data_IF_586522078616
#
_entry.id   IF_586522078616
#
_cell.length_a   1.000
_cell.length_b   1.000
_cell.length_c   1.000
_cell.angle_alpha   90.00
_cell.angle_beta   90.00
_cell.angle_gamma   90.00
#
_symmetry.space_group_name_H-M   'P 1'
#
loop_
_entity.id
_entity.type
_entity.pdbx_description
1 polymer ?
#
# COMPACT_ATOMS: atom_id res chain seq x y z
N UNK A 1 6.11 17.63 45.72
CA UNK A 1 7.02 18.04 45.55
C UNK A 1 6.07 17.13 43.65
N UNK A 2 5.56 17.62 43.31
CA UNK A 2 5.00 16.83 41.92
C UNK A 2 6.18 16.63 41.18
N UNK A 3 6.78 15.93 40.58
CA UNK A 3 7.72 16.01 39.26
C UNK A 3 6.74 15.30 38.15
N UNK A 4 6.36 16.77 37.85
CA UNK A 4 5.59 16.33 36.07
C UNK A 4 6.85 15.70 35.55
N UNK A 5 6.27 14.27 34.77
CA UNK A 5 7.32 13.41 33.69
C UNK A 5 6.54 14.06 32.37
N UNK A 6 6.98 15.21 31.88
CA UNK A 6 7.24 15.57 30.77
C UNK A 6 7.84 14.23 29.77
N UNK A 7 6.49 13.06 29.56
CA UNK A 7 6.74 12.03 28.25
C UNK A 7 6.88 13.23 27.11
N UNK A 8 8.08 13.39 27.15
CA UNK A 8 8.11 13.70 25.15
C UNK A 8 7.88 12.68 24.07
N UNK A 9 7.16 12.89 23.62
CA UNK A 9 6.08 12.09 22.64
C UNK A 9 7.05 12.51 21.42
N UNK A 10 8.04 11.48 21.14
CA UNK A 10 9.09 11.35 20.32
C UNK A 10 8.20 10.56 19.16
N UNK A 11 7.48 11.71 18.14
CA UNK A 11 6.70 11.36 16.88
C UNK A 11 7.70 10.66 16.15
N UNK A 12 7.86 9.32 16.10
CA UNK A 12 8.50 8.93 15.51
C UNK A 12 7.56 8.95 14.09
N UNK A 13 8.32 9.08 12.57
CA UNK A 13 8.22 8.89 11.16
C UNK A 13 6.90 7.67 10.75
N UNK A 14 6.65 7.58 10.25
CA UNK A 14 5.79 6.87 9.36
C UNK A 14 6.84 5.81 8.83
N UNK A 15 6.96 4.54 9.06
CA UNK A 15 8.57 3.39 8.83
C UNK A 15 7.52 2.50 7.38
N UNK A 16 8.27 2.86 6.09
CA UNK A 16 7.96 1.94 5.39
C UNK A 16 8.38 0.67 5.29
N UNK A 17 8.19 -0.48 5.02
CA UNK A 17 8.48 -1.24 4.60
C UNK A 17 7.65 -1.90 3.08
N UNK A 18 8.73 -2.24 1.77
CA UNK A 18 8.57 -2.92 1.02
C UNK A 18 7.93 -4.47 0.96
N UNK A 19 7.02 -4.84 1.01
CA UNK A 19 6.37 -6.42 1.08
C UNK A 19 6.58 -7.09 -0.09
N UNK A 20 6.30 -5.76 -1.07
CA UNK A 20 6.57 -6.72 -2.58
C UNK A 20 6.35 -5.86 -3.45
N UNK A 21 7.51 -5.66 -4.62
CA UNK A 21 7.16 -4.39 -5.01
C UNK A 21 6.94 -4.56 -6.67
N UNK A 22 6.73 -5.76 -7.10
CA UNK A 22 6.22 -6.65 -8.25
C UNK A 22 4.63 -6.82 -8.69
N UNK A 23 4.36 -7.99 -9.42
CA UNK A 23 3.31 -7.87 -10.36
C UNK A 23 2.67 -8.79 -9.88
N UNK A 24 1.41 -9.53 -10.18
CA UNK A 24 1.14 -11.42 -10.14
C UNK A 24 2.15 -11.84 -11.30
N UNK A 25 2.80 -11.21 -12.10
CA UNK A 25 3.91 -12.09 -13.21
C UNK A 25 5.39 -11.93 -12.65
N UNK A 26 5.38 -11.26 -11.03
CA UNK A 26 6.62 -11.24 -10.76
C UNK A 26 7.40 -12.52 -10.66
N UNK A 27 8.35 -12.73 -10.65
CA UNK A 27 9.26 -13.78 -10.68
C UNK A 27 10.04 -14.30 -8.83
N UNK A 28 10.50 -14.47 -8.59
CA UNK A 28 11.84 -14.83 -7.37
C UNK A 28 11.75 -13.62 -6.68
N UNK A 29 11.84 -12.70 -7.44
CA UNK A 29 12.86 -11.47 -7.05
C UNK A 29 11.82 -10.31 -6.31
N UNK A 30 11.03 -10.34 -7.03
CA UNK A 30 10.02 -9.16 -6.67
C UNK A 30 8.25 -9.93 -6.45
N UNK A 31 7.89 -10.04 -5.11
CA UNK A 31 6.77 -10.23 -4.94
C UNK A 31 5.15 -9.27 -5.76
N UNK A 32 4.10 -9.72 -5.55
CA UNK A 32 3.26 -8.43 -5.61
C UNK A 32 2.97 -7.61 -4.68
N UNK A 33 2.56 -6.03 -5.16
CA UNK A 33 2.53 -4.95 -4.68
C UNK A 33 2.16 -4.88 -3.64
N UNK A 34 2.67 -4.65 -2.36
CA UNK A 34 2.16 -4.53 -0.68
C UNK A 34 3.24 -3.54 0.11
N UNK A 35 2.85 -3.04 1.05
CA UNK A 35 3.71 -2.69 1.73
C UNK A 35 3.10 -2.69 3.25
N UNK A 36 3.71 -2.90 4.56
CA UNK A 36 3.67 -2.67 5.73
C UNK A 36 4.35 -1.32 6.20
N UNK A 37 3.32 -0.80 7.50
CA UNK A 37 3.02 0.68 7.61
C UNK A 37 3.20 0.40 8.83
N UNK A 38 4.32 1.30 9.23
CA UNK A 38 4.29 1.45 11.14
C UNK A 38 4.41 2.92 11.35
N UNK A 39 3.71 2.96 12.64
CA UNK A 39 3.46 4.44 13.16
C UNK A 39 2.45 4.85 14.11
N UNK A 40 3.50 5.23 15.17
CA UNK A 40 2.67 5.46 16.15
C UNK A 40 2.19 4.07 17.55
N UNK A 41 3.26 3.21 17.15
CA UNK A 41 2.43 1.94 17.75
C UNK A 41 1.57 1.29 17.19
N UNK A 42 0.90 1.65 15.99
CA UNK A 42 -0.06 0.88 14.94
C UNK A 42 1.13 0.29 13.96
N UNK A 43 0.04 -0.67 13.01
CA UNK A 43 0.94 -1.33 12.02
C UNK A 43 0.19 -1.89 11.34
N UNK A 44 -0.11 -1.01 10.18
CA UNK A 44 -1.25 -1.56 8.76
C UNK A 44 -0.18 -2.30 7.99
N UNK A 45 -1.20 -2.99 7.12
CA UNK A 45 -0.77 -3.66 5.26
C UNK A 45 -1.39 -2.68 4.43
N UNK A 46 -0.84 -2.36 3.23
CA UNK A 46 -1.34 -1.94 2.20
C UNK A 46 -1.13 -2.28 1.21
N UNK A 47 -2.46 -3.27 0.22
CA UNK A 47 -2.49 -4.29 -0.30
C UNK A 47 -2.15 -5.75 0.42
N UNK A 48 -2.50 -6.79 -0.24
CA UNK A 48 -2.32 -8.31 0.13
C UNK A 48 -1.83 -8.94 -1.19
N UNK A 49 -1.50 -8.52 -2.40
CA UNK A 49 -0.99 -9.57 -3.13
C UNK A 49 -0.96 -10.83 -2.45
N UNK A 50 -0.08 -12.04 -3.40
CA UNK A 50 0.22 -13.41 -2.87
C UNK A 50 2.25 -13.56 -2.83
N UNK A 51 2.16 -13.75 -1.94
CA UNK A 51 3.46 -14.16 -0.93
C UNK A 51 3.62 -13.09 -0.19
N UNK A 52 2.73 -12.30 0.40
CA UNK A 52 2.63 -11.44 1.61
C UNK A 52 3.09 -11.74 2.92
N UNK A 53 1.94 -13.18 3.26
CA UNK A 53 2.04 -13.55 4.55
C UNK A 53 3.56 -14.62 4.71
N UNK A 54 4.55 -14.91 3.39
CA UNK A 54 5.34 -15.18 3.69
C UNK A 54 6.51 -14.28 4.10
N UNK A 55 6.28 -12.94 3.44
CA UNK A 55 7.28 -11.74 3.39
C UNK A 55 7.12 -11.57 4.87
N UNK A 56 5.91 -11.96 5.92
CA UNK A 56 6.14 -11.35 6.95
C UNK A 56 6.42 -12.30 8.18
N UNK A 57 6.68 -13.35 7.64
CA UNK A 57 7.47 -14.87 8.58
C UNK A 57 9.13 -14.42 8.43
N UNK A 58 9.21 -14.16 7.32
CA UNK A 58 10.64 -13.67 6.58
C UNK A 58 10.94 -12.64 7.84
N UNK A 59 10.08 -11.76 7.78
CA UNK A 59 10.31 -9.98 8.25
C UNK A 59 10.33 -10.66 10.13
N UNK A 60 10.10 -12.06 10.92
CA UNK A 60 9.69 -12.14 11.94
C UNK A 60 8.76 -11.62 12.71
N UNK A 61 7.29 -10.97 11.47
CA UNK A 61 6.35 -10.20 12.02
C UNK A 61 5.54 -10.94 12.23
N UNK A 62 4.55 -11.24 13.44
CA UNK A 62 3.86 -11.88 14.17
C UNK A 62 2.17 -11.20 13.65
N UNK A 63 1.12 -12.43 12.58
CA UNK A 63 0.24 -11.47 11.96
C UNK A 63 -1.09 -11.44 12.73
N UNK A 64 -0.90 -11.39 13.97
CA UNK A 64 -1.38 -10.69 14.92
C UNK A 64 -1.20 -9.13 15.67
N UNK A 65 0.20 -8.76 14.68
CA UNK A 65 1.16 -7.58 15.14
C UNK A 65 -0.05 -6.36 14.12
N UNK A 66 -0.46 -6.58 12.72
CA UNK A 66 -1.11 -5.18 11.98
C UNK A 66 -2.33 -5.27 12.42
N UNK A 67 -2.87 -4.18 12.67
CA UNK A 67 -4.41 -3.79 12.98
C UNK A 67 -5.00 -3.27 12.22
N UNK A 68 -4.23 -3.51 11.04
CA UNK A 68 -5.18 -2.62 10.07
C UNK A 68 -4.46 -2.93 8.85
N UNK A 69 -5.37 -3.46 7.49
CA UNK A 69 -5.41 -3.17 6.20
C UNK A 69 -6.34 -2.65 5.48
N UNK A 70 -4.88 -1.89 4.43
CA UNK A 70 -5.64 -0.76 3.45
C UNK A 70 -5.71 -1.90 2.10
N UNK A 71 -6.95 -1.45 1.58
CA UNK A 71 -7.31 -2.02 0.15
C UNK A 71 -7.10 -1.37 -0.97
N UNK A 72 -6.38 -1.40 -1.73
CA UNK A 72 -6.45 -0.08 -3.01
C UNK A 72 -7.56 -0.41 -3.99
N UNK A 73 -7.22 -1.50 -4.61
CA UNK A 73 -8.47 -2.18 -5.60
C UNK A 73 -8.81 -3.80 -4.89
N UNK A 74 -9.37 -4.28 -6.50
CA UNK A 74 -9.67 -6.01 -5.93
C UNK A 74 -9.13 -6.96 -7.13
N UNK A 75 -7.66 -6.37 -7.79
CA UNK A 75 -6.96 -7.71 -8.69
C UNK A 75 -6.44 -8.55 -7.58
N UNK A 76 -6.57 -9.67 -7.98
CA UNK A 76 -5.64 -10.67 -7.51
C UNK A 76 -4.54 -10.44 -6.62
N UNK A 77 -3.56 -9.88 -7.60
CA UNK A 77 -2.38 -9.07 -7.04
C UNK A 77 -2.03 -8.43 -5.79
N UNK A 78 -3.21 -7.57 -5.44
CA UNK A 78 -3.75 -6.39 -4.67
C UNK A 78 -4.58 -7.29 -3.38
N UNK A 79 -4.95 -8.24 -3.63
CA UNK A 79 -6.13 -8.74 -2.44
C UNK A 79 -5.95 -10.06 -2.10
N UNK A 80 -5.54 -10.98 -2.67
CA UNK A 80 -5.75 -12.53 -2.60
C UNK A 80 -5.15 -13.09 -1.64
N UNK A 81 -4.29 -12.32 -0.51
CA UNK A 81 -3.54 -13.26 0.57
C UNK A 81 -4.66 -12.49 1.65
N UNK A 82 -5.50 -11.80 1.68
CA UNK A 82 -6.43 -11.56 3.22
C UNK A 82 -7.01 -12.61 3.54
N UNK A 83 -7.93 -13.24 2.71
CA UNK A 83 -8.11 -14.36 3.46
C UNK A 83 -7.43 -15.60 4.17
N UNK A 84 -6.09 -15.72 3.44
CA UNK A 84 -5.25 -16.77 4.36
C UNK A 84 -4.88 -15.94 5.36
N UNK A 85 -4.71 -14.52 5.28
CA UNK A 85 -4.08 -13.79 6.48
C UNK A 85 -5.34 -14.17 7.64
N UNK A 86 -6.63 -13.88 7.32
CA UNK A 86 -7.21 -13.93 8.16
C UNK A 86 -7.52 -15.25 8.72
N UNK A 87 -7.20 -16.22 8.11
CA UNK A 87 -7.23 -17.68 8.61
C UNK A 87 -6.04 -17.85 9.96
N UNK A 88 -5.07 -17.85 9.49
CA UNK A 88 -4.09 -17.17 10.15
C UNK A 88 -3.64 -16.54 11.21
N UNK A 89 -4.94 -15.60 11.43
CA UNK A 89 -4.68 -14.43 12.48
C UNK A 89 -5.77 -15.42 13.89
N UNK A 90 -6.98 -15.80 12.84
CA UNK A 90 -8.14 -17.12 13.63
C UNK A 90 -7.15 -18.33 14.24
N UNK A 91 -6.40 -18.60 13.72
CA UNK A 91 -5.66 -20.06 14.25
C UNK A 91 -4.96 -19.36 15.55
N UNK A 92 -3.98 -18.18 15.40
CA UNK A 92 -3.37 -17.82 16.55
C UNK A 92 -3.99 -16.90 17.63
N UNK A 93 -5.30 -16.10 17.03
CA UNK A 93 -6.18 -15.40 18.10
C UNK A 93 -6.85 -16.70 19.14
N UNK A 94 -5.75 -16.80 19.91
CA UNK A 94 -6.01 -17.83 21.32
C UNK A 94 -7.33 -17.06 22.10
N UNK A 95 -8.79 -16.31 21.20
CA UNK A 95 -9.75 -15.93 22.36
C UNK A 95 -9.26 -14.15 22.54
N UNK A 96 -7.69 -13.44 22.22
CA UNK A 96 -7.46 -12.48 22.56
C UNK A 96 -8.45 -11.33 21.82
N UNK A 97 -9.35 -11.65 21.09
CA UNK A 97 -10.47 -11.28 20.08
C UNK A 97 -9.49 -9.53 19.68
N UNK A 98 -8.78 -9.55 19.43
CA UNK A 98 -8.07 -8.32 18.88
C UNK A 98 -8.49 -7.48 17.81
N UNK A 99 -8.82 -6.13 17.27
CA UNK A 99 -9.84 -6.04 16.17
C UNK A 99 -8.75 -5.69 15.72
N UNK A 100 -9.31 -5.87 14.13
CA UNK A 100 -8.63 -5.70 13.44
C UNK A 100 -9.59 -4.89 12.04
N UNK A 101 -8.97 -3.89 11.27
CA UNK A 101 -9.90 -3.41 10.38
C UNK A 101 -9.73 -3.42 8.77
N UNK A 102 -10.50 -3.55 8.14
CA UNK A 102 -9.87 -3.59 6.94
C UNK A 102 -10.94 -1.52 6.10
N UNK A 103 -9.74 -1.32 5.47
CA UNK A 103 -10.42 -0.12 4.62
C UNK A 103 -9.73 -0.01 3.20
N UNK A 104 -10.72 0.01 2.47
CA UNK A 104 -11.07 -0.09 1.03
C UNK A 104 -11.75 1.07 0.32
N UNK A 105 -11.83 0.41 -1.24
CA UNK A 105 -12.79 1.34 -1.97
C UNK A 105 -14.43 1.12 -1.56
N UNK A 106 -15.31 1.65 -2.23
CA UNK A 106 -16.62 1.25 -2.35
C UNK A 106 -16.44 -0.31 -3.33
N UNK A 107 -17.45 -0.80 -2.56
CA UNK A 107 -17.46 -2.12 -2.96
C UNK A 107 -16.96 -3.28 -2.04
N UNK A 108 -16.06 -2.40 -1.31
CA UNK A 108 -15.23 -3.30 -0.26
C UNK A 108 -16.09 -4.64 0.42
N UNK A 109 -17.47 -4.37 1.35
CA UNK A 109 -18.20 -5.04 1.64
C UNK A 109 -18.54 -5.90 0.87
N UNK A 110 -19.42 -5.47 -0.07
CA UNK A 110 -19.41 -6.85 -1.08
C UNK A 110 -19.00 -7.84 -1.49
N UNK A 111 -17.22 -7.51 -2.19
CA UNK A 111 -16.36 -8.42 -2.12
C UNK A 111 -16.32 -9.22 -1.48
N UNK A 112 -15.41 -8.85 0.12
CA UNK A 112 -15.40 -8.94 1.19
C UNK A 112 -16.51 -10.45 1.60
N UNK A 113 -17.96 -9.88 1.72
CA UNK A 113 -19.09 -10.72 1.62
C UNK A 113 -19.02 -11.96 0.62
N UNK A 114 -19.11 -11.64 -0.36
CA UNK A 114 -18.77 -12.71 -1.36
C UNK A 114 -17.88 -13.87 -1.42
N UNK A 115 -16.18 -13.48 -1.22
CA UNK A 115 -15.52 -14.01 -0.83
C UNK A 115 -15.95 -14.57 0.56
N UNK A 116 -16.00 -14.12 1.66
CA UNK A 116 -16.34 -14.82 3.15
C UNK A 116 -17.00 -15.55 3.02
N UNK A 117 -18.57 -15.73 2.25
CA UNK A 117 -19.14 -17.19 2.13
C UNK A 117 -18.55 -18.30 1.63
N UNK A 118 -17.58 -18.14 1.27
CA UNK A 118 -16.88 -19.56 0.94
C UNK A 118 -16.11 -19.58 1.68
N UNK A 119 -15.50 -19.20 2.35
CA UNK A 119 -14.52 -19.82 4.03
C UNK A 119 -15.24 -20.45 5.22
N UNK A 120 -16.31 -20.52 5.23
CA UNK A 120 -16.81 -21.37 6.30
C UNK A 120 -17.27 -20.99 7.80
N UNK A 121 -17.40 -21.26 8.51
CA UNK A 121 -17.89 -20.54 9.79
C UNK A 121 -16.48 -20.09 10.69
N UNK A 122 -15.69 -20.42 10.57
CA UNK A 122 -14.46 -20.14 11.18
C UNK A 122 -14.28 -18.11 11.65
N UNK A 123 -14.77 -18.11 10.07
CA UNK A 123 -14.72 -16.69 9.49
C UNK A 123 -15.36 -15.39 10.27
N UNK A 124 -16.53 -16.05 11.40
CA UNK A 124 -17.48 -15.64 12.25
C UNK A 124 -16.97 -15.03 13.45
N UNK A 125 -15.78 -16.02 13.63
CA UNK A 125 -14.83 -15.22 14.82
C UNK A 125 -13.95 -14.94 14.29
N UNK A 126 -13.60 -14.04 13.54
CA UNK A 126 -11.89 -13.56 13.22
C UNK A 126 -12.87 -12.29 12.99
N UNK A 127 -14.17 -11.88 12.44
CA UNK A 127 -15.21 -10.26 12.60
C UNK A 127 -14.34 -9.58 12.23
N UNK A 128 -13.29 -8.95 11.40
CA UNK A 128 -12.60 -7.76 11.00
C UNK A 128 -13.57 -6.70 10.94
N UNK A 129 -13.44 -5.40 11.23
CA UNK A 129 -14.04 -3.97 11.09
C UNK A 129 -14.22 -3.56 9.43
N UNK A 130 -15.02 -4.03 8.19
CA UNK A 130 -14.58 -3.78 7.44
C UNK A 130 -14.88 -2.38 7.09
N UNK A 131 -14.53 -1.87 5.99
CA UNK A 131 -14.90 0.13 6.02
C UNK A 131 -14.71 0.27 4.91
N UNK A 132 -15.60 0.90 4.03
CA UNK A 132 -15.30 1.70 2.64
C UNK A 132 -15.26 2.64 2.75
N UNK A 133 -14.17 3.51 1.92
CA UNK A 133 -13.49 4.97 1.95
C UNK A 133 -14.32 5.62 0.70
N UNK A 134 -15.12 6.15 1.41
CA UNK A 134 -15.91 7.23 0.21
C UNK A 134 -15.69 8.77 0.40
N UNK A 135 -14.55 9.50 -0.37
CA UNK A 135 -14.66 10.92 0.09
C UNK A 135 -14.72 11.58 1.48
N UNK A 136 -14.55 10.44 2.38
CA UNK A 136 -14.40 10.59 3.80
C UNK A 136 -12.45 10.51 4.15
N UNK A 137 -12.20 11.49 5.31
CA UNK A 137 -10.64 11.26 5.47
C UNK A 137 -11.21 10.57 7.05
N UNK A 138 -10.16 9.36 7.23
CA UNK A 138 -10.27 8.46 7.73
C UNK A 138 -9.06 8.67 9.06
N UNK A 139 -8.95 8.21 10.46
CA UNK A 139 -7.79 8.50 11.06
C UNK A 139 -7.65 7.00 10.81
N UNK A 140 -5.99 6.73 10.98
CA UNK A 140 -4.89 5.82 11.07
C UNK A 140 -3.77 6.17 11.84
N UNK A 141 -3.80 5.86 13.01
CA UNK A 141 -2.26 6.09 14.00
C UNK A 141 -2.70 7.28 14.42
N UNK A 142 -1.24 8.39 14.05
CA UNK A 142 -1.27 9.54 14.12
C UNK A 142 -1.56 10.21 12.28
N UNK A 143 -2.09 9.33 11.31
CA UNK A 143 -2.43 9.80 10.13
C UNK A 143 -3.38 10.53 9.94
N UNK A 144 -3.88 11.45 9.09
CA UNK A 144 -4.66 11.36 8.42
C UNK A 144 -4.84 10.53 7.25
N UNK A 145 -5.75 9.98 6.72
CA UNK A 145 -5.31 9.56 5.48
C UNK A 145 -6.34 9.47 4.52
N UNK A 146 -6.37 10.52 3.46
CA UNK A 146 -7.20 10.67 2.09
C UNK A 146 -7.01 9.64 1.36
N UNK A 147 -8.46 9.67 0.45
CA UNK A 147 -8.16 8.60 -0.62
C UNK A 147 -8.56 9.35 -2.23
N UNK A 148 -8.48 8.63 -3.30
CA UNK A 148 -9.15 9.58 -4.57
C UNK A 148 -9.12 8.36 -5.52
N UNK A 149 -9.98 8.58 -5.92
CA UNK A 149 -10.14 7.59 -7.57
C UNK A 149 -9.14 7.79 -8.25
N UNK A 150 -8.50 6.27 -8.74
CA UNK A 150 -7.31 6.11 -9.73
C UNK A 150 -7.94 5.98 -11.27
N UNK A 151 -8.73 5.81 -11.76
CA UNK A 151 -9.77 5.00 -12.27
C UNK A 151 -8.85 3.66 -13.43
N UNK A 152 -8.13 3.15 -12.63
CA UNK A 152 -7.30 1.67 -12.85
C UNK A 152 -8.86 1.16 -13.17
N UNK A 153 -9.48 0.83 -12.44
CA UNK A 153 -10.98 0.61 -12.14
C UNK A 153 -12.11 1.29 -11.79
N UNK A 154 -13.17 0.72 -12.05
CA UNK A 154 -14.44 1.55 -11.14
C UNK A 154 -14.40 1.87 -9.77
N UNK A 155 -13.30 0.91 -9.15
CA UNK A 155 -13.54 1.00 -7.34
C UNK A 155 -11.87 1.42 -7.26
N UNK A 156 -11.31 1.36 -7.87
CA UNK A 156 -9.84 1.68 -7.55
C UNK A 156 -9.11 2.79 -7.32
N UNK A 157 -8.99 2.96 -5.63
CA UNK A 157 -8.30 4.30 -5.01
C UNK A 157 -6.65 4.31 -4.88
N UNK A 158 -6.56 5.64 -4.80
CA UNK A 158 -5.16 5.69 -4.25
C UNK A 158 -4.98 6.51 -3.01
N UNK A 159 -4.14 6.44 -2.22
CA UNK A 159 -4.47 6.81 -0.61
C UNK A 159 -2.78 7.71 -0.47
N UNK A 160 -3.22 8.72 0.44
CA UNK A 160 -2.60 9.94 1.39
C UNK A 160 -2.68 9.98 2.70
N UNK A 161 -1.30 9.37 2.96
CA UNK A 161 -1.39 9.38 4.69
C UNK A 161 -0.64 11.59 4.90
N UNK A 162 -1.00 12.08 5.66
CA UNK A 162 -0.65 13.26 6.26
C UNK A 162 -0.26 12.88 7.67
N UNK A 163 0.82 13.42 8.10
CA UNK A 163 1.54 13.11 9.14
C UNK A 163 2.28 13.83 9.13
N UNK A 164 3.32 13.78 10.15
CA UNK A 164 4.86 14.25 9.95
C UNK A 164 5.41 14.52 8.76
N UNK A 165 5.59 13.32 7.83
CA UNK A 165 5.84 13.36 6.66
C UNK A 165 4.65 12.82 5.40
N UNK A 166 4.17 13.39 4.58
CA UNK A 166 3.04 13.56 3.71
C UNK A 166 3.44 12.35 2.37
N UNK A 167 3.09 11.24 2.80
CA UNK A 167 3.26 9.79 1.90
C UNK A 167 1.90 9.88 0.93
N UNK A 168 2.41 9.59 -0.37
CA UNK A 168 1.52 8.97 -1.43
C UNK A 168 1.50 7.72 -2.00
N UNK A 169 0.23 7.17 -1.84
CA UNK A 169 0.67 5.67 -2.81
C UNK A 169 -0.26 5.81 -3.84
N UNK A 170 -0.03 5.57 -4.83
CA UNK A 170 -0.78 5.33 -6.74
C UNK A 170 -1.74 4.31 -6.15
N UNK A 171 -1.25 3.09 -6.21
CA UNK A 171 -1.80 1.84 -6.61
C UNK A 171 -2.07 1.98 -7.53
N UNK A 172 -2.32 0.97 -8.26
CA UNK A 172 -2.10 1.05 -9.71
C UNK A 172 -3.58 1.95 -10.29
N UNK A 173 -2.41 2.77 -11.89
CA UNK A 173 -3.34 3.65 -12.35
C UNK A 173 -2.10 4.45 -13.57
N UNK A 174 -3.24 4.64 -14.64
CA UNK A 174 -2.70 5.29 -15.64
C UNK A 174 -2.16 6.55 -15.50
N UNK A 175 -1.15 7.56 -16.31
CA UNK A 175 -1.08 9.08 -16.02
C UNK A 175 -2.57 9.88 -16.03
N UNK A 176 -2.77 10.67 -14.64
CA UNK A 176 -3.97 11.29 -14.33
C UNK A 176 -3.76 12.53 -13.90
N UNK A 177 -3.95 13.65 -14.55
CA UNK A 177 -3.84 15.03 -14.26
C UNK A 177 -4.33 15.31 -12.59
N UNK A 178 -5.94 14.97 -12.74
CA UNK A 178 -6.64 15.40 -11.16
C UNK A 178 -5.81 14.26 -10.59
N UNK A 179 -4.95 13.04 -9.91
CA UNK A 179 -4.62 12.22 -9.18
C UNK A 179 -3.49 13.32 -9.05
N UNK A 180 -2.52 13.71 -10.10
CA UNK A 180 -1.14 14.80 -9.63
C UNK A 180 -1.80 15.86 -8.90
N UNK A 181 -2.72 16.61 -8.93
CA UNK A 181 -3.29 17.39 -8.42
C UNK A 181 -3.51 16.94 -6.56
N UNK A 182 -4.16 15.78 -6.79
CA UNK A 182 -4.16 15.06 -4.90
C UNK A 182 -3.37 14.60 -4.62
N UNK A 183 -2.17 14.42 -5.49
CA UNK A 183 -0.63 14.35 -4.76
C UNK A 183 -0.21 15.44 -4.56
N UNK A 184 -0.40 16.62 -4.84
CA UNK A 184 0.65 17.82 -4.33
C UNK A 184 1.08 17.68 -2.81
N UNK A 185 2.99 18.41 -3.26
CA UNK A 185 2.98 18.70 -2.03
C UNK A 185 3.24 17.04 -0.82
N UNK A 186 3.04 15.66 -1.51
CA UNK A 186 3.49 14.85 -0.66
C UNK A 186 5.08 14.60 -0.97
N UNK A 187 5.39 14.63 0.63
CA UNK A 187 7.17 14.32 0.31
C UNK A 187 7.71 13.00 -0.10
N UNK A 188 6.81 11.91 0.06
CA UNK A 188 6.71 10.41 -0.72
C UNK A 188 5.79 10.14 -1.51
N UNK A 189 6.39 9.95 -2.69
CA UNK A 189 5.68 9.24 -3.40
C UNK A 189 5.89 8.14 -3.69
N UNK A 190 5.03 6.91 -3.87
CA UNK A 190 5.05 5.57 -4.07
C UNK A 190 4.01 5.47 -5.05
N UNK A 191 4.70 5.08 -6.41
CA UNK A 191 4.00 4.96 -7.77
C UNK A 191 4.28 4.02 -8.35
N UNK A 192 3.05 3.62 -8.90
CA UNK A 192 3.29 1.95 -10.01
C UNK A 192 3.96 2.42 -10.89
N UNK A 193 5.03 1.56 -11.73
CA UNK A 193 5.78 1.89 -13.29
C UNK A 193 5.89 0.52 -13.80
N UNK A 194 4.61 0.12 -14.36
CA UNK A 194 4.25 -1.01 -14.84
C UNK A 194 5.10 -1.62 -15.89
N UNK A 195 4.76 -0.64 -17.21
CA UNK A 195 4.65 -1.26 -18.28
C UNK A 195 6.38 -0.46 -18.91
N UNK A 196 7.22 -1.10 -19.81
CA UNK A 196 8.02 -0.28 -20.50
C UNK A 196 7.47 0.68 -21.78
N UNK A 197 8.14 1.75 -21.80
CA UNK A 197 7.39 3.14 -22.28
C UNK A 197 7.31 2.89 -24.02
N UNK A 198 7.62 1.72 -24.60
CA UNK A 198 7.89 1.18 -25.85
C UNK A 198 6.28 0.00 -25.90
N UNK A 199 5.79 -0.17 -24.83
CA UNK A 199 4.44 -0.72 -24.85
C UNK A 199 3.68 -0.14 -23.52
N UNK A 200 3.11 0.69 -23.94
CA UNK A 200 2.07 1.31 -22.63
C UNK A 200 0.78 0.77 -22.89
N UNK A 201 0.23 0.03 -21.83
CA UNK A 201 -1.07 -0.26 -21.38
C UNK A 201 -1.66 0.84 -20.62
N UNK A 202 -3.15 0.94 -21.04
CA UNK A 202 -3.81 1.54 -20.56
C UNK A 202 -4.37 0.85 -18.87
N UNK A 203 -4.68 2.34 -18.58
CA UNK A 203 -4.95 1.69 -16.55
C UNK A 203 -3.37 1.42 -16.02
N UNK A 204 -2.48 2.20 -16.48
CA UNK A 204 -0.97 1.58 -15.99
C UNK A 204 0.09 2.56 -16.29
N UNK A 205 1.05 3.53 -15.74
CA UNK A 205 2.22 4.38 -16.39
C UNK A 205 3.41 3.27 -16.55
N UNK A 206 3.75 4.25 -17.43
CA UNK A 206 5.43 3.76 -17.77
C UNK A 206 6.56 4.80 -17.10
N UNK A 207 7.82 4.08 -16.96
CA UNK A 207 8.60 4.96 -16.42
C UNK A 207 8.52 6.53 -16.98
N UNK A 208 8.05 6.50 -17.63
CA UNK A 208 8.29 8.34 -18.80
C UNK A 208 7.41 8.81 -17.88
N UNK A 209 6.01 8.32 -17.48
CA UNK A 209 4.93 8.53 -17.13
C UNK A 209 4.73 9.06 -15.77
N UNK A 210 5.64 7.85 -14.54
CA UNK A 210 5.76 8.05 -13.49
C UNK A 210 6.79 9.22 -13.22
N UNK A 211 7.88 9.22 -13.74
CA UNK A 211 8.88 10.02 -13.56
C UNK A 211 8.41 11.36 -13.86
N UNK A 212 7.38 11.55 -14.45
CA UNK A 212 6.89 13.13 -15.06
C UNK A 212 5.56 13.11 -13.51
N UNK A 213 4.55 12.55 -13.88
CA UNK A 213 3.82 12.24 -12.41
C UNK A 213 4.84 12.82 -11.32
N UNK A 214 5.65 12.34 -10.65
CA UNK A 214 6.49 12.49 -9.09
C UNK A 214 6.97 13.86 -9.23
N UNK A 215 7.55 14.65 -10.93
CA UNK A 215 7.89 15.95 -11.40
C UNK A 215 6.78 16.77 -11.05
N UNK A 216 5.45 16.74 -11.90
CA UNK A 216 4.47 17.33 -11.28
C UNK A 216 3.80 17.69 -9.76
N UNK A 217 4.12 16.30 -9.61
CA UNK A 217 3.53 16.69 -7.59
C UNK A 217 4.74 17.14 -7.04
N UNK A 218 5.72 17.52 -7.28
CA UNK A 218 6.27 17.76 -6.63
C UNK A 218 7.20 16.86 -5.56
N UNK A 219 7.07 15.60 -5.51
CA UNK A 219 8.06 14.50 -4.66
C UNK A 219 9.28 15.46 -4.32
N UNK A 220 9.65 14.90 -2.93
CA UNK A 220 10.90 14.94 -3.06
C UNK A 220 11.94 13.57 -3.73
N UNK A 221 11.11 12.54 -2.69
CA UNK A 221 11.67 11.08 -2.75
C UNK A 221 10.45 10.30 -3.72
N UNK A 222 11.05 9.76 -4.78
CA UNK A 222 9.69 8.73 -5.46
C UNK A 222 10.30 7.33 -5.11
N UNK A 223 9.32 6.65 -4.80
CA UNK A 223 9.45 4.66 -4.64
C UNK A 223 8.59 4.32 -6.22
N UNK A 224 9.86 3.67 -6.81
CA UNK A 224 8.49 3.02 -7.90
C UNK A 224 8.13 1.41 -7.69
N UNK A 225 6.94 1.09 -7.81
CA UNK A 225 6.53 0.00 -7.45
C UNK A 225 5.43 -0.76 -8.78
N UNK A 226 5.13 -2.07 -8.21
CA UNK A 226 4.38 -2.42 -9.75
C UNK A 226 4.73 -3.13 -10.64
N UNK A 227 6.18 -3.40 -10.96
CA UNK A 227 7.19 -3.32 -11.83
C UNK A 227 7.15 -5.26 -12.38
N UNK A 228 6.13 -4.90 -13.74
CA UNK A 228 6.21 -5.91 -14.74
C UNK A 228 7.76 -7.04 -14.90
N UNK A 229 8.51 -7.74 -15.16
CA UNK A 229 9.08 -8.34 -15.48
C UNK A 229 9.82 -7.99 -16.38
N UNK A 230 9.66 -7.13 -17.62
CA UNK A 230 9.56 -6.57 -18.55
C UNK A 230 10.47 -5.36 -18.67
N UNK A 231 10.02 -4.70 -17.99
CA UNK A 231 10.10 -3.23 -17.02
C UNK A 231 11.25 -2.95 -16.13
N UNK A 232 11.40 -4.37 -15.29
CA UNK A 232 12.44 -4.28 -14.31
C UNK A 232 13.85 -4.29 -15.03
N UNK A 233 14.40 -3.60 -15.12
CA UNK A 233 16.11 -3.25 -16.33
C UNK A 233 16.58 -2.68 -15.76
N UNK A 234 17.73 -2.92 -15.85
CA UNK A 234 18.82 -1.70 -15.31
C UNK A 234 18.82 -0.61 -15.97
N UNK A 235 18.34 -0.04 -17.10
CA UNK A 235 17.80 1.41 -18.23
C UNK A 235 16.72 1.40 -17.32
N UNK A 236 15.68 1.27 -16.27
CA UNK A 236 14.68 1.80 -15.42
C UNK A 236 15.25 3.11 -14.77
N UNK A 237 16.38 3.18 -13.79
CA UNK A 237 16.37 4.49 -13.42
C UNK A 237 16.99 5.67 -14.44
N UNK A 238 17.87 5.19 -15.53
CA UNK A 238 17.55 6.19 -16.81
C UNK A 238 16.65 7.17 -17.19
N UNK A 239 16.03 5.97 -17.58
CA UNK A 239 14.20 6.32 -17.75
C UNK A 239 13.26 7.78 -17.23
N UNK A 240 13.46 6.39 -15.89
CA UNK A 240 12.53 8.10 -15.20
C UNK A 240 13.49 9.09 -14.45
N UNK A 241 14.77 9.28 -14.34
CA UNK A 241 15.39 10.14 -14.11
C UNK A 241 15.35 11.02 -14.97
N UNK A 242 15.03 10.91 -16.56
CA UNK A 242 15.05 11.74 -17.79
C UNK A 242 13.88 12.73 -17.28
N UNK A 243 12.56 12.39 -16.65
CA UNK A 243 11.53 13.37 -16.23
C UNK A 243 11.53 13.32 -14.98
N UNK A 244 12.35 13.14 -13.72
CA UNK A 244 12.15 13.52 -12.45
C UNK A 244 13.78 13.56 -12.02
N UNK A 245 13.55 14.47 -11.22
CA UNK A 245 14.91 15.22 -10.32
C UNK A 245 15.02 14.97 -8.96
N UNK A 246 14.55 14.84 -8.25
CA UNK A 246 14.52 14.35 -7.03
C UNK A 246 15.11 12.66 -6.92
N UNK A 247 15.18 12.41 -5.27
CA UNK A 247 15.47 11.46 -5.42
C UNK A 247 14.83 10.50 -5.78
N UNK A 248 15.52 9.07 -6.52
CA UNK A 248 14.75 8.57 -6.72
C UNK A 248 14.96 6.86 -6.10
N UNK A 249 14.09 6.00 -6.04
CA UNK A 249 14.00 5.16 -5.21
C UNK A 249 13.45 3.30 -6.27
N UNK A 250 14.72 2.73 -6.37
CA UNK A 250 14.00 1.47 -7.21
C UNK A 250 14.28 0.41 -5.86
N UNK A 251 12.91 0.25 -5.23
CA UNK A 251 13.60 -1.10 -4.12
C UNK A 251 13.37 -2.41 -4.33
N UNK A 252 14.54 -2.79 -3.81
CA UNK A 252 13.85 -4.57 -3.63
C UNK A 252 13.28 -4.70 -2.43
N UNK A 253 12.15 -5.93 -2.38
CA UNK A 253 12.03 -6.93 -1.21
C UNK A 253 12.20 -6.26 -0.26
N UNK A 254 11.84 -6.22 0.69
CA UNK A 254 12.35 -5.46 2.15
C UNK A 254 12.70 -4.47 2.39
N UNK A 255 13.20 -3.97 1.60
CA UNK A 255 13.20 -2.19 1.61
C UNK A 255 12.66 -1.51 2.92
N UNK A 256 13.36 -0.23 3.22
CA UNK A 256 12.94 0.22 4.14
C UNK A 256 12.76 1.36 4.40
N UNK A 257 12.08 2.39 4.44
CA UNK A 257 11.99 4.19 4.01
C UNK A 257 11.40 4.69 5.38
#
# INVERSE_FOLDING_TARGET
MLTTRFSILIFKMMKITVLGSGTILSGPVRKPSAFLLESAGHVALLDMGPGILYQLSVLNIDFLVPDTVFITHFHLDHCSDLFPYLMSRYLLDNGSNKRFKIFGPVGLHHWYETNASLQGKWLNDCKPDVIEIFNNNIQWADQKVLVYPTGHTNQSIAYRFEGQKKIFFSGDTGFNEELISFALNAELGVLECSHPDEKPVAGHMTPKEAGRFAQLAGFKELVVCHMYPENDTKELSQKLAMEYQGKLIIPEDLDVF
#
